data_IF_352626467270
#
_entry.id   IF_352626467270
#
_cell.length_a   1.000
_cell.length_b   1.000
_cell.length_c   1.000
_cell.angle_alpha   90.00
_cell.angle_beta   90.00
_cell.angle_gamma   90.00
#
_symmetry.space_group_name_H-M   'P 1'
#
loop_
_entity.id
_entity.type
_entity.pdbx_description
1 polymer ?
#
# COMPACT_ATOMS: atom_id res chain seq x y z
N UNK A 1 -26.83 -12.65 -3.13
CA UNK A 1 -26.12 -13.39 -3.14
C UNK A 1 -24.84 -12.69 -3.93
N UNK A 2 -23.24 -12.84 -3.24
CA UNK A 2 -22.46 -12.54 -3.05
C UNK A 2 -21.53 -13.49 -3.87
N UNK A 3 -21.01 -12.68 -5.27
CA UNK A 3 -20.18 -13.41 -6.01
C UNK A 3 -18.70 -12.81 -5.35
N UNK A 4 -18.08 -14.45 -4.79
CA UNK A 4 -16.53 -14.30 -4.25
C UNK A 4 -15.74 -13.68 -5.34
N UNK A 5 -15.11 -12.63 -5.37
CA UNK A 5 -14.19 -11.94 -5.58
C UNK A 5 -13.23 -12.22 -5.19
N UNK A 6 -12.10 -12.79 -5.89
CA UNK A 6 -10.70 -13.26 -5.12
C UNK A 6 -9.92 -11.83 -6.01
N UNK A 7 -9.69 -10.99 -4.41
CA UNK A 7 -8.73 -10.26 -4.89
C UNK A 7 -7.35 -11.14 -4.86
N UNK A 8 -6.22 -10.51 -6.33
CA UNK A 8 -4.80 -11.05 -6.45
C UNK A 8 -3.95 -10.90 -5.18
N UNK A 9 -4.01 -11.79 -4.18
CA UNK A 9 -2.60 -12.27 -3.45
C UNK A 9 -2.00 -12.52 -4.13
N UNK A 10 -0.77 -12.24 -3.31
CA UNK A 10 0.60 -12.33 -3.59
C UNK A 10 0.90 -13.88 -3.84
N UNK A 11 1.56 -14.35 -5.20
CA UNK A 11 1.92 -15.28 -5.37
C UNK A 11 3.64 -15.24 -5.24
N UNK A 12 4.18 -15.36 -3.97
CA UNK A 12 5.63 -15.55 -3.42
C UNK A 12 6.38 -15.73 -4.76
N UNK A 13 7.19 -15.54 -5.36
CA UNK A 13 8.43 -16.21 -5.84
C UNK A 13 9.54 -16.15 -5.26
N UNK A 14 9.23 -15.90 -3.81
CA UNK A 14 10.74 -16.07 -3.13
C UNK A 14 10.61 -17.28 -2.80
N UNK A 15 12.35 -17.92 -3.92
CA UNK A 15 12.70 -18.94 -3.48
C UNK A 15 13.35 -18.72 -2.06
N UNK A 16 13.20 -19.27 -1.11
CA UNK A 16 13.19 -20.04 0.27
C UNK A 16 14.17 -20.64 -0.08
N UNK A 17 15.98 -21.04 0.07
CA UNK A 17 16.67 -21.46 -0.52
C UNK A 17 16.47 -22.98 0.55
N UNK A 18 15.57 -23.92 -0.26
CA UNK A 18 15.41 -25.07 0.90
C UNK A 18 16.01 -25.64 1.58
N UNK A 19 15.65 -25.60 2.58
CA UNK A 19 16.22 -26.45 3.55
C UNK A 19 16.15 -27.75 2.87
N UNK A 20 17.59 -28.38 3.03
CA UNK A 20 17.79 -29.19 2.18
C UNK A 20 17.07 -30.55 2.10
N UNK A 21 16.74 -31.28 0.56
CA UNK A 21 17.23 -31.72 -0.54
C UNK A 21 17.73 -31.94 -1.55
N UNK A 22 18.69 -32.38 -2.49
CA UNK A 22 19.37 -32.16 -3.93
C UNK A 22 18.34 -32.53 -4.67
N UNK A 23 18.24 -31.95 -5.97
CA UNK A 23 18.73 -32.48 -7.19
C UNK A 23 18.32 -31.34 -8.27
N UNK A 24 19.15 -30.94 -9.16
CA UNK A 24 19.50 -30.30 -10.51
C UNK A 24 17.93 -29.83 -11.50
N UNK A 25 17.85 -29.01 -11.79
CA UNK A 25 18.12 -28.49 -13.13
C UNK A 25 17.29 -26.92 -13.45
N UNK A 26 18.53 -26.68 -14.46
CA UNK A 26 18.12 -25.44 -15.57
C UNK A 26 17.13 -25.59 -16.21
N UNK A 27 16.44 -24.00 -16.90
CA UNK A 27 15.94 -23.57 -18.04
C UNK A 27 14.74 -22.48 -17.22
N UNK A 28 14.40 -21.14 -17.95
CA UNK A 28 15.20 -20.77 -18.83
C UNK A 28 14.85 -19.27 -19.44
N UNK A 29 15.48 -18.37 -20.11
CA UNK A 29 14.98 -17.17 -20.61
C UNK A 29 13.44 -16.94 -20.84
N UNK A 30 13.06 -15.37 -21.29
CA UNK A 30 13.04 -14.91 -22.30
C UNK A 30 11.65 -13.62 -21.63
N UNK A 31 11.63 -12.95 -22.62
CA UNK A 31 10.82 -11.95 -22.77
C UNK A 31 10.80 -10.53 -21.72
N UNK A 32 11.99 -9.40 -21.78
CA UNK A 32 12.23 -8.01 -21.46
C UNK A 32 11.37 -7.40 -22.11
N UNK A 33 10.52 -6.53 -22.40
CA UNK A 33 10.04 -5.52 -23.64
C UNK A 33 10.81 -4.76 -23.44
N UNK A 34 10.99 -3.82 -24.83
CA UNK A 34 11.40 -2.36 -24.86
C UNK A 34 10.52 -1.66 -24.52
N UNK A 35 10.89 -0.49 -23.62
CA UNK A 35 10.16 0.59 -23.58
C UNK A 35 11.60 1.77 -23.63
N UNK A 36 11.28 2.27 -24.33
CA UNK A 36 12.23 3.55 -24.77
C UNK A 36 11.16 4.54 -24.76
N UNK A 37 12.23 5.46 -23.13
CA UNK A 37 11.68 6.83 -22.93
C UNK A 37 12.12 7.81 -23.30
N UNK A 38 12.10 8.64 -24.51
CA UNK A 38 12.57 9.97 -24.95
C UNK A 38 12.86 10.88 -23.73
N UNK A 39 13.41 11.60 -23.65
CA UNK A 39 13.53 12.48 -22.38
C UNK A 39 14.37 13.96 -23.22
N UNK A 40 13.42 14.63 -23.15
CA UNK A 40 13.60 15.83 -24.09
C UNK A 40 14.53 16.85 -22.71
N UNK A 41 15.98 17.03 -23.18
CA UNK A 41 16.89 17.83 -22.65
C UNK A 41 16.79 19.06 -23.46
N UNK A 42 16.29 19.89 -23.13
CA UNK A 42 16.50 21.61 -23.80
C UNK A 42 17.08 22.31 -22.41
N UNK A 43 18.84 22.39 -22.94
CA UNK A 43 19.80 23.11 -22.34
C UNK A 43 19.12 24.77 -22.44
N UNK A 44 20.05 25.81 -20.66
CA UNK A 44 20.26 26.64 -21.04
C UNK A 44 20.87 27.27 -19.71
N UNK A 45 22.26 27.63 -19.96
CA UNK A 45 22.54 28.64 -19.52
C UNK A 45 22.34 28.56 -17.47
N UNK A 46 23.62 28.54 -16.94
CA UNK A 46 23.97 29.20 -15.87
C UNK A 46 23.52 30.61 -15.29
N UNK A 47 22.46 30.84 -14.58
CA UNK A 47 22.26 31.99 -13.62
C UNK A 47 22.32 31.67 -11.91
N UNK A 48 23.36 31.77 -11.73
CA UNK A 48 23.39 31.44 -10.01
C UNK A 48 22.24 32.04 -9.08
N UNK A 49 21.04 32.12 -9.71
CA UNK A 49 20.16 32.09 -8.11
C UNK A 49 20.28 30.79 -7.63
N UNK A 50 20.41 30.42 -6.80
CA UNK A 50 20.03 29.79 -5.24
C UNK A 50 18.78 29.51 -5.67
N UNK A 51 17.69 28.83 -6.42
CA UNK A 51 16.24 28.73 -6.22
C UNK A 51 16.43 27.51 -5.07
N UNK A 52 15.82 27.94 -3.76
CA UNK A 52 15.89 27.13 -3.13
C UNK A 52 14.79 25.86 -3.41
N UNK A 53 15.73 24.47 -3.19
CA UNK A 53 14.71 23.76 -3.57
C UNK A 53 13.52 23.16 -2.87
N UNK A 54 12.22 23.54 -3.85
CA UNK A 54 11.50 22.90 -3.45
C UNK A 54 11.25 21.65 -2.63
N UNK A 55 10.90 21.36 -1.25
CA UNK A 55 10.96 20.28 -0.49
C UNK A 55 10.01 19.51 -1.83
N UNK A 56 10.75 18.13 -1.66
CA UNK A 56 10.07 17.04 -2.10
C UNK A 56 8.71 16.77 -1.31
N UNK A 57 7.53 16.61 -1.42
CA UNK A 57 6.19 16.15 -0.74
C UNK A 57 6.21 14.22 -0.50
N UNK A 58 6.18 13.97 0.30
CA UNK A 58 5.90 12.46 0.95
C UNK A 58 4.56 12.53 0.94
N UNK A 59 3.51 11.96 0.24
CA UNK A 59 2.05 11.23 0.26
C UNK A 59 2.02 9.55 0.55
N UNK A 60 3.11 9.41 -0.27
CA UNK A 60 3.05 7.97 -0.50
C UNK A 60 3.98 6.90 0.54
N UNK A 61 4.30 5.61 0.79
CA UNK A 61 5.56 5.20 1.11
C UNK A 61 6.03 3.58 0.70
N UNK A 62 6.82 3.17 0.90
CA UNK A 62 6.90 1.78 0.85
C UNK A 62 6.65 1.21 2.17
N UNK A 63 5.70 -0.27 2.34
CA UNK A 63 5.93 -0.38 3.45
C UNK A 63 6.05 -2.32 2.90
N UNK A 64 6.95 -2.49 3.86
CA UNK A 64 7.54 -4.03 3.86
C UNK A 64 7.34 -4.64 5.28
N UNK A 65 7.12 -6.02 5.14
CA UNK A 65 7.23 -6.99 6.35
C UNK A 65 8.02 -7.88 5.93
N UNK A 66 8.70 -7.84 6.95
CA UNK A 66 9.99 -9.40 7.15
C UNK A 66 10.01 -10.14 8.30
N UNK A 67 10.30 -11.30 7.78
CA UNK A 67 9.93 -12.65 8.78
C UNK A 67 11.08 -13.02 8.57
N UNK A 68 11.51 -13.58 10.18
CA UNK A 68 12.33 -14.32 10.70
C UNK A 68 12.04 -15.71 11.63
N UNK A 69 12.53 -16.95 11.25
CA UNK A 69 12.24 -18.12 12.31
C UNK A 69 13.32 -18.82 12.64
N UNK A 70 13.66 -18.24 13.95
CA UNK A 70 15.38 -18.73 14.54
C UNK A 70 15.64 -20.14 14.68
N UNK A 71 14.02 -20.80 15.02
CA UNK A 71 13.97 -22.26 15.42
C UNK A 71 13.90 -23.15 13.84
N UNK A 72 13.70 -22.85 13.08
CA UNK A 72 13.83 -23.22 11.49
C UNK A 72 14.84 -22.83 10.75
N UNK A 73 16.40 -22.52 11.70
CA UNK A 73 17.69 -22.01 11.66
C UNK A 73 17.98 -20.92 10.38
N UNK A 74 16.40 -19.75 10.23
CA UNK A 74 16.75 -18.67 9.82
C UNK A 74 17.98 -18.01 10.19
N UNK A 75 18.93 -17.64 10.25
CA UNK A 75 20.00 -16.71 10.25
C UNK A 75 20.06 -14.99 10.10
N UNK A 76 18.82 -15.00 9.45
CA UNK A 76 18.52 -13.39 8.97
C UNK A 76 17.13 -12.86 8.66
N UNK A 77 16.86 -11.89 8.97
CA UNK A 77 15.07 -11.47 7.94
C UNK A 77 15.30 -11.50 6.19
N UNK A 78 14.13 -12.22 5.79
CA UNK A 78 13.50 -12.66 4.35
C UNK A 78 12.43 -11.51 4.40
N UNK A 79 12.60 -11.09 3.52
CA UNK A 79 11.18 -10.09 2.39
C UNK A 79 9.98 -11.11 2.15
N UNK A 80 9.08 -11.04 3.39
CA UNK A 80 7.84 -11.45 3.30
C UNK A 80 6.68 -11.10 2.04
N UNK A 81 6.08 -9.50 2.14
CA UNK A 81 5.74 -9.00 0.91
C UNK A 81 6.24 -7.45 1.02
N UNK A 82 5.49 -6.55 0.01
CA UNK A 82 5.88 -5.22 0.17
C UNK A 82 4.48 -4.72 -0.59
N UNK A 83 3.73 -3.73 0.40
CA UNK A 83 2.85 -3.13 -0.27
C UNK A 83 3.43 -1.67 -0.29
N UNK A 84 2.23 -0.82 -0.10
CA UNK A 84 2.34 0.87 0.04
C UNK A 84 2.03 1.58 1.15
N UNK A 85 1.72 2.29 1.84
CA UNK A 85 1.03 3.23 2.70
C UNK A 85 1.08 4.28 2.56
N UNK A 86 0.20 5.04 3.28
CA UNK A 86 0.06 6.78 3.10
C UNK A 86 -0.23 7.11 4.17
N UNK A 87 0.19 7.98 4.31
CA UNK A 87 0.09 9.20 5.64
C UNK A 87 -1.16 10.49 5.50
N UNK A 88 -2.11 9.81 6.69
CA UNK A 88 -3.45 10.30 7.15
C UNK A 88 -3.51 11.29 7.72
N UNK A 89 -4.10 12.65 7.69
CA UNK A 89 -4.50 13.53 9.06
C UNK A 89 -5.79 12.81 9.82
N UNK A 90 -5.53 12.66 10.94
CA UNK A 90 -6.87 12.21 11.94
C UNK A 90 -7.59 13.10 12.35
N UNK A 91 -7.38 14.50 12.06
CA UNK A 91 -8.71 15.78 12.66
C UNK A 91 -9.56 15.51 11.40
N UNK A 92 -9.70 14.85 10.61
CA UNK A 92 -10.87 14.72 9.82
C UNK A 92 -11.86 14.27 10.05
N UNK A 93 -12.07 13.60 11.47
CA UNK A 93 -13.36 13.38 11.69
C UNK A 93 -14.32 13.87 12.21
N UNK A 94 -15.70 13.97 12.13
CA UNK A 94 -16.73 14.53 12.89
C UNK A 94 -16.49 14.89 13.90
N UNK A 95 -16.33 13.83 14.45
CA UNK A 95 -16.14 13.89 16.21
C UNK A 95 -14.60 14.97 16.90
N UNK A 96 -13.99 14.79 16.02
CA UNK A 96 -12.53 15.80 16.14
C UNK A 96 -13.51 17.51 16.90
N UNK A 97 -14.02 17.53 16.16
CA UNK A 97 -14.91 19.11 15.76
C UNK A 97 -15.97 19.61 16.97
N UNK A 98 -15.94 18.72 17.69
CA UNK A 98 -17.56 18.55 18.89
C UNK A 98 -16.59 18.24 20.58
N UNK A 99 -15.11 18.33 20.69
CA UNK A 99 -15.55 17.41 22.07
C UNK A 99 -13.88 18.54 23.33
N UNK A 100 -14.17 18.45 24.34
CA UNK A 100 -13.53 18.90 25.47
C UNK A 100 -12.49 18.66 25.48
N UNK A 101 -11.62 19.35 26.45
CA UNK A 101 -10.17 19.59 26.45
C UNK A 101 -9.22 18.70 27.67
N UNK A 102 -10.11 17.21 27.81
CA UNK A 102 -10.00 16.26 28.73
C UNK A 102 -9.24 14.73 28.11
N UNK A 103 -9.68 14.64 26.55
CA UNK A 103 -8.89 13.42 26.20
C UNK A 103 -7.67 12.90 25.51
N UNK A 104 -7.54 11.52 25.54
CA UNK A 104 -6.68 10.74 25.13
C UNK A 104 -5.64 11.75 23.84
N UNK A 105 -4.12 11.85 23.94
CA UNK A 105 -4.04 12.57 23.07
C UNK A 105 -3.86 11.20 21.77
N UNK A 106 -4.82 12.08 20.79
CA UNK A 106 -4.42 11.30 19.17
C UNK A 106 -3.70 11.59 18.81
N UNK A 107 -2.96 10.92 17.87
CA UNK A 107 -2.12 11.28 16.73
C UNK A 107 -2.89 12.17 15.81
N UNK A 108 -1.61 13.06 14.98
CA UNK A 108 -2.42 13.88 14.48
C UNK A 108 -2.04 13.65 13.15
N UNK A 109 -1.21 12.66 12.63
CA UNK A 109 -1.00 11.49 11.60
C UNK A 109 -1.01 10.05 11.93
N UNK A 110 -1.35 9.77 10.58
CA UNK A 110 -1.21 7.91 11.06
C UNK A 110 -0.87 7.41 9.50
N UNK A 111 -0.09 6.55 9.48
CA UNK A 111 -0.03 6.14 8.17
C UNK A 111 -1.07 4.52 8.13
N UNK A 112 -1.77 4.65 6.73
CA UNK A 112 -2.65 3.42 6.70
C UNK A 112 -2.14 2.59 5.26
N UNK A 113 -2.68 1.44 5.44
CA UNK A 113 -1.72 0.42 4.52
C UNK A 113 -2.76 -0.70 4.15
N UNK A 114 -2.47 -1.63 3.51
CA UNK A 114 -3.25 -3.15 3.47
C UNK A 114 -3.00 -4.50 4.71
N UNK A 115 -3.92 -4.46 5.50
CA UNK A 115 -3.50 -5.24 6.42
C UNK A 115 -2.65 -6.39 6.31
N UNK A 116 -3.16 -7.24 4.89
CA UNK A 116 -2.33 -8.11 4.81
C UNK A 116 -0.82 -7.89 4.20
N UNK A 117 -0.47 -6.62 3.92
CA UNK A 117 1.48 -6.30 3.49
C UNK A 117 1.91 -5.92 5.22
N UNK A 118 1.14 -5.20 5.82
CA UNK A 118 1.08 -5.25 7.41
C UNK A 118 1.55 -6.30 8.38
N UNK A 119 0.72 -7.08 8.19
CA UNK A 119 0.24 -8.25 9.47
C UNK A 119 0.05 -9.67 8.17
N UNK A 120 1.40 -10.06 7.60
CA UNK A 120 0.78 -11.36 6.48
C UNK A 120 0.87 -12.10 7.44
N UNK A 121 1.17 -12.87 8.69
CA UNK A 121 0.84 -13.74 9.01
C UNK A 121 -1.05 -14.28 9.58
N UNK A 122 -1.63 -13.25 9.83
CA UNK A 122 -3.18 -12.49 9.82
C UNK A 122 -3.71 -13.32 8.49
N UNK A 123 -3.17 -12.93 7.77
CA UNK A 123 -3.62 -13.57 5.96
C UNK A 123 -2.87 -14.52 5.26
N UNK A 124 -2.91 -15.61 5.66
CA UNK A 124 -2.87 -16.89 5.53
C UNK A 124 -3.16 -17.29 3.90
N UNK A 125 -4.14 -16.96 3.77
CA UNK A 125 -4.79 -16.97 2.50
C UNK A 125 -4.69 -16.39 1.34
N UNK A 126 -3.54 -15.45 1.52
CA UNK A 126 -2.68 -14.84 0.40
C UNK A 126 -2.00 -15.20 0.04
N UNK A 127 -1.38 -15.91 0.97
CA UNK A 127 0.04 -17.02 0.56
C UNK A 127 -0.50 -18.51 0.59
N UNK A 128 0.46 -18.91 -0.63
CA UNK A 128 0.11 -20.47 -1.08
C UNK A 128 0.64 -21.50 -0.42
N UNK A 129 2.20 -20.98 -0.19
CA UNK A 129 3.15 -21.76 1.07
C UNK A 129 2.97 -22.44 2.21
N UNK A 130 2.77 -23.39 2.14
CA UNK A 130 2.28 -24.23 3.77
C UNK A 130 3.51 -23.64 4.85
N UNK A 131 4.82 -23.48 4.97
CA UNK A 131 5.56 -22.76 5.49
C UNK A 131 5.00 -21.76 6.53
N UNK A 132 4.06 -20.46 5.53
CA UNK A 132 3.56 -19.34 6.29
C UNK A 132 2.47 -19.94 7.42
N UNK A 133 2.19 -21.59 7.41
CA UNK A 133 1.23 -21.56 8.44
C UNK A 133 2.37 -21.50 10.16
N UNK A 134 4.04 -21.10 10.29
CA UNK A 134 4.68 -21.42 11.23
C UNK A 134 4.97 -19.93 11.28
N UNK A 135 4.44 -18.83 10.34
CA UNK A 135 5.31 -17.39 10.84
C UNK A 135 4.34 -16.43 11.67
N UNK A 136 4.48 -16.39 12.86
CA UNK A 136 3.69 -15.60 13.89
C UNK A 136 4.16 -14.15 13.77
N UNK A 137 3.17 -13.82 14.62
CA UNK A 137 3.79 -11.95 15.09
C UNK A 137 4.91 -11.55 15.12
N UNK A 138 6.15 -12.56 16.48
CA UNK A 138 7.34 -12.76 17.09
C UNK A 138 7.97 -12.77 15.59
N UNK A 139 7.77 -13.96 14.87
CA UNK A 139 8.73 -13.82 13.70
C UNK A 139 8.81 -12.68 13.09
N UNK A 140 8.01 -11.46 12.62
CA UNK A 140 7.78 -10.74 11.85
C UNK A 140 8.02 -9.05 12.53
N UNK A 141 8.61 -7.86 11.24
CA UNK A 141 9.18 -6.88 11.82
C UNK A 141 8.52 -5.96 10.32
N UNK A 142 7.68 -4.92 10.44
CA UNK A 142 7.17 -4.31 9.21
C UNK A 142 8.31 -3.06 9.60
N UNK A 143 8.41 -2.46 7.91
CA UNK A 143 9.03 -1.17 7.69
C UNK A 143 8.42 -0.45 6.70
N UNK A 144 8.84 0.51 7.14
CA UNK A 144 8.50 2.12 5.99
C UNK A 144 9.90 2.34 5.33
N UNK A 145 9.62 2.29 3.94
CA UNK A 145 10.54 2.47 3.21
C UNK A 145 10.07 3.76 2.24
N UNK A 146 11.32 4.83 1.76
CA UNK A 146 11.53 6.03 1.12
C UNK A 146 12.23 5.58 -0.29
N UNK A 147 11.74 5.25 -1.48
CA UNK A 147 12.60 5.12 -2.66
C UNK A 147 13.40 6.48 -3.28
N UNK A 148 14.39 6.29 -3.82
CA UNK A 148 14.68 7.20 -4.08
C UNK A 148 14.09 7.08 -5.79
N UNK A 149 13.67 8.38 -6.91
CA UNK A 149 12.23 8.54 -7.35
C UNK A 149 13.04 8.20 -8.93
N UNK A 150 14.62 8.06 -9.31
CA UNK A 150 15.09 7.80 -10.09
C UNK A 150 16.07 6.64 -10.65
N UNK A 151 16.39 5.90 -9.23
CA UNK A 151 17.06 4.73 -9.00
C UNK A 151 16.03 3.96 -9.05
N UNK A 152 14.76 4.10 -8.17
CA UNK A 152 14.70 2.96 -7.21
C UNK A 152 14.67 1.96 -6.24
N UNK A 153 16.23 2.71 -5.38
CA UNK A 153 16.32 2.15 -4.28
C UNK A 153 16.01 2.70 -2.87
N UNK A 154 15.85 2.16 -1.71
CA UNK A 154 15.61 2.64 -0.51
C UNK A 154 16.22 3.81 0.05
N UNK A 155 16.17 5.17 0.17
CA UNK A 155 17.23 5.90 0.65
C UNK A 155 16.88 6.47 2.13
N UNK A 156 15.73 5.83 2.95
CA UNK A 156 15.29 5.59 4.08
C UNK A 156 14.56 4.94 4.68
N UNK A 157 14.80 4.03 5.92
CA UNK A 157 14.28 3.09 5.86
C UNK A 157 13.56 3.19 7.92
N UNK A 158 12.71 3.42 8.26
CA UNK A 158 12.00 3.12 9.41
C UNK A 158 11.41 1.92 9.60
N UNK A 159 11.81 1.71 11.18
CA UNK A 159 11.12 0.21 11.46
C UNK A 159 10.34 0.69 12.33
N UNK A 160 9.51 -0.08 12.01
CA UNK A 160 7.95 0.02 12.81
C UNK A 160 7.78 -0.78 13.68
N UNK A 161 7.32 -0.63 14.84
CA UNK A 161 6.49 -1.71 15.99
C UNK A 161 5.58 -1.87 15.85
N UNK A 162 5.31 -3.28 15.42
CA UNK A 162 4.30 -3.91 15.66
C UNK A 162 3.31 -3.96 16.46
N UNK A 163 3.27 -3.35 17.38
CA UNK A 163 2.30 -2.99 18.90
C UNK A 163 1.54 -2.20 18.62
N UNK A 164 2.20 -0.73 17.55
CA UNK A 164 1.44 0.32 16.97
C UNK A 164 0.75 0.25 15.45
N UNK A 165 0.21 -1.29 15.37
CA UNK A 165 -0.45 -1.31 14.32
C UNK A 165 -1.72 -1.87 15.09
N UNK A 166 -2.70 -1.19 14.47
CA UNK A 166 -4.37 -1.40 14.49
C UNK A 166 -4.71 -1.94 13.27
N UNK A 167 -5.02 -3.38 13.28
CA UNK A 167 -5.57 -3.98 12.22
C UNK A 167 -7.33 -4.10 12.17
N UNK A 168 -8.29 -3.54 11.22
CA UNK A 168 -9.76 -3.94 10.89
C UNK A 168 -10.08 -4.97 11.06
N UNK A 169 -11.39 -5.25 11.53
CA UNK A 169 -12.39 -6.64 12.21
C UNK A 169 -12.29 -7.39 10.94
N UNK A 170 -12.63 -6.39 9.71
CA UNK A 170 -13.51 -7.56 8.93
C UNK A 170 -13.14 -6.67 7.37
N UNK A 171 -12.04 -5.96 7.09
CA UNK A 171 -11.73 -5.31 6.11
C UNK A 171 -10.10 -5.22 6.06
N UNK A 172 -9.84 -5.38 4.20
CA UNK A 172 -8.27 -5.52 4.53
C UNK A 172 -7.43 -4.31 4.55
N UNK A 173 -6.93 -3.64 6.03
CA UNK A 173 -6.72 -2.39 6.11
C UNK A 173 -6.21 -2.07 7.55
N UNK A 174 -5.43 -1.21 7.66
CA UNK A 174 -4.13 -1.44 8.97
C UNK A 174 -4.18 0.12 9.24
N UNK A 175 -3.94 0.70 10.44
CA UNK A 175 -3.07 1.98 10.92
C UNK A 175 -2.01 1.72 11.85
N UNK A 176 -1.25 2.68 11.41
CA UNK A 176 0.08 2.31 12.30
C UNK A 176 0.16 3.99 12.61
N UNK A 177 0.18 3.63 14.02
CA UNK A 177 1.00 4.80 14.86
C UNK A 177 2.35 5.22 14.90
N UNK A 178 2.56 6.44 15.07
CA UNK A 178 3.70 6.24 15.46
C UNK A 178 4.29 7.02 16.19
N UNK A 179 5.43 6.62 17.39
CA UNK A 179 5.03 6.60 18.25
C UNK A 179 6.11 7.92 18.60
N UNK A 180 7.23 8.40 17.88
CA UNK A 180 7.90 9.36 17.86
C UNK A 180 7.82 9.45 15.90
N UNK A 181 6.99 10.57 15.87
CA UNK A 181 6.59 11.08 14.66
C UNK A 181 7.65 12.35 14.07
N UNK A 182 7.63 12.99 15.56
CA UNK A 182 8.56 14.31 15.27
C UNK A 182 9.98 13.78 14.67
N UNK A 183 10.83 12.43 15.31
CA UNK A 183 12.01 11.99 14.23
C UNK A 183 11.28 11.69 13.45
N UNK A 184 11.05 11.39 13.02
CA UNK A 184 10.63 10.58 11.30
C UNK A 184 10.69 11.66 10.67
N UNK A 185 9.38 12.81 11.22
CA UNK A 185 9.63 14.23 10.40
C UNK A 185 10.56 15.24 10.69
N UNK A 186 11.99 15.30 11.46
CA UNK A 186 13.30 15.75 11.42
C UNK A 186 14.21 14.87 10.64
N UNK A 187 13.95 13.56 10.40
CA UNK A 187 14.85 12.83 9.64
C UNK A 187 14.70 13.04 8.22
N UNK A 188 13.30 12.49 7.81
CA UNK A 188 12.93 13.13 6.52
C UNK A 188 13.50 14.82 5.50
N UNK A 189 12.50 15.50 6.51
CA UNK A 189 13.08 16.81 6.85
C UNK A 189 14.64 17.18 6.41
N UNK A 190 15.36 16.68 6.94
CA UNK A 190 17.02 16.56 6.59
C UNK A 190 17.74 16.09 5.30
N UNK A 191 16.40 15.68 4.79
CA UNK A 191 16.59 15.00 3.59
C UNK A 191 15.84 15.85 2.53
N UNK A 192 15.50 17.05 2.78
CA UNK A 192 14.39 18.00 2.23
C UNK A 192 12.99 17.17 1.41
N UNK A 193 12.86 15.88 2.44
CA UNK A 193 11.55 15.70 2.15
C UNK A 193 10.25 16.31 3.31
N UNK A 194 8.96 16.72 2.84
CA UNK A 194 8.14 16.71 3.65
C UNK A 194 6.94 15.83 4.08
N UNK A 195 6.60 15.73 4.97
CA UNK A 195 5.05 14.18 4.69
C UNK A 195 4.31 15.60 4.63
N UNK A 196 3.59 15.18 3.49
CA UNK A 196 2.40 15.59 2.92
C UNK A 196 0.56 14.89 2.86
N UNK A 197 0.18 14.78 4.22
CA UNK A 197 -0.41 13.61 4.46
C UNK A 197 -2.08 14.00 4.02
N UNK A 198 -3.13 13.01 3.27
CA UNK A 198 -4.17 13.35 2.60
C UNK A 198 -5.14 13.72 3.48
N UNK A 199 -6.21 13.79 3.08
CA UNK A 199 -7.40 14.21 3.51
C UNK A 199 -8.58 13.60 3.25
N UNK A 200 -9.06 12.31 4.33
CA UNK A 200 -10.07 11.47 4.48
C UNK A 200 -11.32 12.11 3.75
N UNK A 201 -12.15 11.85 2.64
CA UNK A 201 -13.32 12.42 2.12
C UNK A 201 -14.38 11.48 1.42
N UNK A 202 -15.34 11.82 1.93
CA UNK A 202 -16.68 10.70 1.67
C UNK A 202 -16.99 11.14 0.04
N UNK A 203 -17.14 9.79 -0.85
CA UNK A 203 -17.11 10.06 -1.93
C UNK A 203 -18.52 11.00 -2.53
N UNK A 204 -19.49 10.84 -2.20
CA UNK A 204 -20.41 11.83 -2.10
C UNK A 204 -20.58 13.31 -1.52
N UNK A 205 -18.91 13.65 -0.86
CA UNK A 205 -19.06 15.00 -0.71
C UNK A 205 -18.12 15.75 -2.13
N UNK A 206 -17.67 14.82 -2.95
CA UNK A 206 -16.36 15.53 -3.85
C UNK A 206 -17.69 14.57 -4.95
N UNK A 207 -17.87 15.76 -6.06
CA UNK A 207 -18.43 15.64 -7.01
C UNK A 207 -17.91 15.28 -8.54
N UNK A 208 -16.81 14.02 -7.87
CA UNK A 208 -16.44 13.61 -9.32
C UNK A 208 -16.03 12.04 -9.36
N UNK A 209 -15.94 12.06 -10.46
CA UNK A 209 -15.59 9.98 -11.10
C UNK A 209 -14.52 10.06 -11.44
N UNK A 210 -13.65 10.65 -11.32
CA UNK A 210 -12.05 10.73 -11.54
C UNK A 210 -11.25 10.55 -10.53
N UNK A 211 -10.04 9.34 -10.32
CA UNK A 211 -10.09 8.66 -9.48
C UNK A 211 -8.41 8.83 -9.56
N UNK A 212 -7.18 8.81 -8.73
CA UNK A 212 -5.50 8.34 -8.82
C UNK A 212 -5.32 7.50 -8.16
N UNK A 213 -5.33 6.62 -8.49
CA UNK A 213 -4.62 5.39 -7.54
C UNK A 213 -2.78 5.26 -7.48
N UNK A 214 -2.24 5.53 -6.42
CA UNK A 214 -1.31 5.70 -6.03
C UNK A 214 -0.43 4.83 -5.64
N UNK A 215 0.93 4.44 -5.72
CA UNK A 215 1.46 3.67 -5.58
C UNK A 215 2.86 3.17 -5.70
N UNK A 216 3.51 1.78 -5.16
CA UNK A 216 4.77 1.43 -6.22
C UNK A 216 4.77 0.04 -6.52
N UNK A 217 5.64 0.63 -7.64
CA UNK A 217 5.70 -1.07 -8.38
C UNK A 217 6.94 -1.74 -8.28
N UNK A 218 6.49 -2.67 -8.04
CA UNK A 218 8.01 -3.62 -7.85
C UNK A 218 8.72 -4.21 -8.94
N UNK A 219 9.44 -3.95 -9.37
CA UNK A 219 10.89 -4.35 -11.17
C UNK A 219 11.92 -4.99 -10.49
N UNK A 220 11.85 -6.16 -10.81
CA UNK A 220 12.87 -6.95 -10.36
C UNK A 220 12.58 -8.15 -9.42
N UNK A 221 13.43 -9.70 -9.38
CA UNK A 221 13.16 -10.00 -8.61
C UNK A 221 12.96 -9.60 -6.79
N UNK A 222 11.80 -9.69 -6.05
CA UNK A 222 11.79 -9.81 -4.63
C UNK A 222 13.37 -9.99 -3.98
N UNK A 223 13.44 -8.87 -3.03
CA UNK A 223 15.19 -9.17 -2.26
C UNK A 223 16.49 -9.01 -3.32
N UNK A 224 15.66 -9.23 -4.74
CA UNK A 224 17.75 -9.06 -5.28
C UNK A 224 18.42 -8.00 -5.18
N UNK A 225 19.53 -7.66 -5.93
CA UNK A 225 20.67 -6.39 -5.60
C UNK A 225 19.95 -5.51 -7.01
N UNK A 226 18.98 -6.73 -8.04
CA UNK A 226 18.42 -6.22 -9.22
C UNK A 226 17.00 -5.65 -9.04
N UNK A 227 16.59 -5.56 -7.75
CA UNK A 227 15.28 -5.47 -7.30
C UNK A 227 15.02 -3.42 -7.12
N UNK A 228 13.97 -3.21 -7.97
CA UNK A 228 13.62 -1.33 -8.10
C UNK A 228 12.18 -1.44 -7.66
N UNK A 229 11.93 -0.40 -6.92
CA UNK A 229 10.52 0.18 -6.10
C UNK A 229 10.68 1.27 -6.78
N UNK A 230 9.23 1.55 -7.86
CA UNK A 230 8.96 3.04 -8.40
C UNK A 230 7.88 3.43 -8.10
N UNK A 231 7.68 4.55 -7.68
CA UNK A 231 6.11 5.23 -7.27
C UNK A 231 5.96 5.29 -8.43
N UNK A 232 4.58 4.47 -8.67
CA UNK A 232 3.73 4.94 -9.77
C UNK A 232 2.36 5.41 -9.76
N UNK A 233 1.51 5.81 -10.55
CA UNK A 233 -0.41 5.78 -10.38
C UNK A 233 -0.56 5.35 -11.77
N UNK A 234 -2.31 5.42 -11.14
CA UNK A 234 -2.83 5.05 -12.09
C UNK A 234 -4.19 5.78 -12.27
N UNK A 235 -4.38 6.50 -13.24
CA UNK A 235 -5.47 7.26 -13.57
C UNK A 235 -6.66 6.37 -13.92
N UNK A 236 -7.87 6.71 -13.05
CA UNK A 236 -9.04 6.04 -13.83
C UNK A 236 -10.94 6.70 -13.53
N UNK A 237 -11.66 5.99 -13.99
CA UNK A 237 -12.50 6.24 -13.72
C UNK A 237 -13.31 5.14 -12.48
N UNK A 238 -14.16 5.70 -12.19
CA UNK A 238 -15.45 5.41 -10.52
C UNK A 238 -16.45 4.35 -11.89
N UNK A 239 -16.45 3.72 -11.73
CA UNK A 239 -17.25 2.34 -12.48
C UNK A 239 -18.47 2.09 -12.19
N UNK A 240 -17.93 1.80 -10.32
CA UNK A 240 -19.08 1.17 -9.47
C UNK A 240 -18.71 1.46 -7.73
N UNK A 241 -19.79 1.95 -7.50
CA UNK A 241 -20.07 1.91 -5.44
C UNK A 241 -20.83 0.50 -5.16
N UNK A 242 -20.57 0.55 -4.07
CA UNK A 242 -21.25 -0.60 -3.38
C UNK A 242 -20.99 -0.21 -2.00
N UNK A 243 -21.82 -0.63 -1.14
CA UNK A 243 -22.23 -0.44 0.34
C UNK A 243 -20.30 -0.65 0.84
N UNK A 244 -20.15 -1.27 0.99
CA UNK A 244 -18.57 -1.81 1.12
C UNK A 244 -17.10 -1.31 0.26
N UNK A 245 -17.64 -1.17 -0.99
CA UNK A 245 -16.73 -1.03 -1.82
C UNK A 245 -16.55 -0.09 -3.16
N UNK A 246 -15.64 0.80 -3.46
CA UNK A 246 -15.44 1.49 -4.88
C UNK A 246 -14.81 0.84 -5.72
N UNK A 247 -15.33 0.60 -6.90
CA UNK A 247 -14.32 -0.14 -8.30
C UNK A 247 -14.17 1.14 -9.36
N UNK A 248 -13.07 0.83 -9.38
CA UNK A 248 -12.62 1.77 -10.52
C UNK A 248 -12.00 1.20 -11.93
N UNK A 249 -12.32 1.61 -12.94
CA UNK A 249 -11.58 1.19 -14.13
C UNK A 249 -10.67 2.57 -14.46
N UNK A 250 -9.18 1.67 -14.63
CA UNK A 250 -7.91 2.43 -14.56
C UNK A 250 -7.44 2.31 -16.20
N UNK A 251 -6.38 2.91 -16.00
CA UNK A 251 -5.66 2.96 -17.42
C UNK A 251 -5.10 1.79 -18.12
N UNK A 252 -4.75 1.79 -16.90
CA UNK A 252 -3.68 0.26 -16.71
C UNK A 252 -3.91 -0.56 -14.99
N UNK A 253 -4.16 -1.97 -15.24
CA UNK A 253 -4.33 -2.86 -14.42
C UNK A 253 -3.04 -2.10 -13.17
N UNK A 254 -3.49 -2.46 -11.92
CA UNK A 254 -2.69 -2.29 -10.73
C UNK A 254 -2.03 -2.93 -10.88
N UNK A 255 -0.76 -2.88 -10.31
CA UNK A 255 0.49 -3.79 -10.29
C UNK A 255 0.37 -4.26 -8.40
N UNK A 256 1.48 -5.42 -8.50
CA UNK A 256 1.78 -5.38 -7.06
C UNK A 256 2.92 -4.96 -6.61
N UNK A 257 2.60 -4.46 -5.40
CA UNK A 257 3.28 -3.60 -4.98
C UNK A 257 2.20 -2.23 -4.79
N UNK A 258 0.95 -1.92 -4.91
CA UNK A 258 0.31 -0.58 -5.17
C UNK A 258 -0.56 -1.51 -4.15
N UNK A 259 -1.00 -2.21 -3.31
CA UNK A 259 -1.97 -2.25 -2.56
C UNK A 259 -1.67 -1.48 -0.92
N UNK A 260 -2.80 -1.33 -0.73
CA UNK A 260 -2.39 -0.15 0.44
C UNK A 260 -2.78 1.14 0.25
N UNK A 261 -2.46 1.38 -1.13
CA UNK A 261 -1.89 3.12 -1.76
C UNK A 261 -3.42 3.34 -1.76
N UNK A 262 -2.88 4.80 -1.74
CA UNK A 262 -4.55 5.97 -1.54
C UNK A 262 -5.10 5.89 -2.59
N UNK A 263 -6.79 6.35 -2.97
CA UNK A 263 -7.39 6.71 -4.06
C UNK A 263 -7.47 7.67 -3.86
N UNK A 264 -7.27 9.28 -4.84
CA UNK A 264 -6.95 10.39 -4.90
C UNK A 264 -8.54 11.20 -5.47
N UNK A 265 -9.18 11.73 -5.69
CA UNK A 265 -10.00 12.48 -6.10
C UNK A 265 -9.24 13.62 -6.63
N UNK A 266 -9.17 13.47 -8.21
CA UNK A 266 -8.38 14.02 -9.46
C UNK A 266 -8.60 15.64 -8.88
N UNK A 267 -10.37 15.97 -9.00
CA UNK A 267 -10.38 17.02 -8.88
C UNK A 267 -10.30 17.72 -7.73
N UNK A 268 -10.16 17.49 -6.77
CA UNK A 268 -9.54 17.96 -5.23
C UNK A 268 -7.96 17.18 -5.12
N UNK A 269 -7.20 18.20 -4.86
CA UNK A 269 -6.41 17.71 -4.78
C UNK A 269 -5.98 17.38 -3.17
N UNK A 270 -5.32 16.35 -2.72
CA UNK A 270 -5.00 16.28 -1.29
C UNK A 270 -6.37 15.67 -0.35
N UNK A 271 -7.06 15.47 -1.53
CA UNK A 271 -8.33 14.24 -1.46
C UNK A 271 -8.50 12.90 -1.45
N UNK A 272 -8.25 12.44 -0.42
CA UNK A 272 -8.57 10.73 -0.96
C UNK A 272 -10.17 10.28 -0.33
N UNK A 273 -10.56 9.49 -1.09
CA UNK A 273 -11.65 8.77 -1.25
C UNK A 273 -11.54 7.19 -0.77
N UNK A 274 -10.88 6.64 -0.79
CA UNK A 274 -10.48 5.02 0.33
C UNK A 274 -8.71 4.65 0.09
N UNK A 275 -9.15 3.67 0.42
CA UNK A 275 -7.45 2.95 0.21
C UNK A 275 -7.32 1.90 -0.79
N UNK A 276 -6.25 1.62 -1.40
CA UNK A 276 -6.55 0.30 -2.93
C UNK A 276 -6.55 -1.13 -2.00
N UNK A 277 -7.61 -1.90 -2.32
CA UNK A 277 -7.49 -3.15 -1.69
C UNK A 277 -6.38 -4.23 -2.30
N UNK A 278 -7.09 -3.68 -3.83
CA UNK A 278 -6.33 -4.76 -4.77
C UNK A 278 -6.68 -5.12 -6.03
N UNK A 279 -6.72 -6.24 -6.88
CA UNK A 279 -7.32 -5.97 -8.07
C UNK A 279 -8.39 -6.86 -8.26
N UNK A 280 -9.82 -7.21 -8.94
CA UNK A 280 -10.59 -8.11 -9.19
C UNK A 280 -10.08 -8.88 -9.95
N UNK A 281 -10.28 -10.41 -9.53
CA UNK A 281 -10.07 -11.29 -10.67
C UNK A 281 -11.19 -12.15 -10.43
N UNK A 282 -11.72 -12.90 -11.75
CA UNK A 282 -13.03 -13.65 -11.62
C UNK A 282 -12.60 -14.75 -11.74
N UNK A 283 -12.13 -15.90 -10.99
CA UNK A 283 -12.41 -17.21 -10.89
C UNK A 283 -13.73 -18.08 -11.45
N UNK A 284 -13.34 -18.30 -12.70
CA UNK A 284 -14.76 -18.98 -13.82
C UNK A 284 -14.93 -20.34 -13.36
N UNK A 285 -14.08 -21.32 -12.25
CA UNK A 285 -14.41 -22.24 -11.45
C UNK A 285 -15.91 -22.15 -10.47
N UNK A 286 -17.15 -22.46 -10.86
CA UNK A 286 -18.22 -22.56 -9.68
C UNK A 286 -19.16 -21.50 -10.38
N UNK A 287 -18.99 -20.50 -10.97
CA UNK A 287 -19.95 -19.61 -11.44
C UNK A 287 -20.80 -20.18 -12.10
N UNK A 288 -22.02 -20.08 -11.48
CA UNK A 288 -23.30 -20.05 -12.79
C UNK A 288 -23.19 -19.21 -13.88
N UNK A 289 -24.05 -20.02 -15.01
CA UNK A 289 -24.00 -19.52 -16.14
C UNK A 289 -24.79 -18.00 -15.62
N UNK A 290 -25.77 -17.80 -15.19
CA UNK A 290 -26.78 -16.60 -15.53
C UNK A 290 -25.43 -15.54 -14.60
N UNK A 291 -24.73 -15.52 -13.63
CA UNK A 291 -23.73 -14.58 -12.71
C UNK A 291 -22.36 -14.28 -13.64
N UNK A 292 -22.28 -15.15 -14.94
CA UNK A 292 -20.96 -14.86 -15.38
C UNK A 292 -20.73 -13.10 -16.42
N UNK A 293 -21.81 -12.78 -16.84
CA UNK A 293 -21.57 -11.34 -17.39
C UNK A 293 -21.65 -10.78 -16.40
N UNK A 294 -21.95 -10.52 -15.00
CA UNK A 294 -22.00 -9.63 -13.84
C UNK A 294 -20.39 -9.96 -13.44
N UNK A 295 -20.07 -10.79 -13.23
CA UNK A 295 -18.88 -11.79 -12.62
C UNK A 295 -17.65 -10.74 -13.94
N UNK A 296 -17.56 -10.75 -15.43
CA UNK A 296 -17.04 -10.28 -16.14
C UNK A 296 -16.51 -8.80 -15.97
N UNK A 297 -18.09 -8.19 -15.72
CA UNK A 297 -17.83 -6.73 -15.65
C UNK A 297 -16.75 -6.39 -14.32
N UNK A 298 -16.97 -6.96 -14.14
CA UNK A 298 -15.76 -7.24 -12.54
C UNK A 298 -14.15 -7.04 -12.52
N UNK A 299 -13.98 -8.32 -14.03
CA UNK A 299 -12.70 -8.48 -14.08
C UNK A 299 -11.69 -7.37 -14.01
N UNK A 300 -10.36 -7.03 -13.36
CA UNK A 300 -9.40 -6.56 -13.64
C UNK A 300 -9.28 -5.02 -13.38
N UNK A 301 -10.82 -4.74 -12.37
CA UNK A 301 -11.20 -3.33 -11.96
C UNK A 301 -10.39 -3.57 -10.35
N UNK A 302 -10.29 -1.79 -9.76
CA UNK A 302 -9.60 -1.68 -8.83
C UNK A 302 -10.58 -1.67 -8.11
N UNK A 303 -10.21 -2.54 -6.34
CA UNK A 303 -11.17 -2.46 -5.70
C UNK A 303 -10.58 -1.39 -4.39
N UNK A 304 -11.66 -0.58 -4.10
CA UNK A 304 -11.32 0.56 -3.31
C UNK A 304 -11.60 0.55 -1.91
N UNK A 305 -11.34 0.26 -0.84
CA UNK A 305 -11.90 0.42 0.40
C UNK A 305 -12.00 2.29 0.50
N UNK A 306 -13.53 2.41 0.74
CA UNK A 306 -14.08 3.80 1.10
C UNK A 306 -13.57 4.79 2.25
N UNK A 307 -13.41 5.77 2.01
CA UNK A 307 -12.94 7.07 3.14
C UNK A 307 -13.81 6.45 4.24
N UNK A 308 -14.69 6.23 3.95
CA UNK A 308 -15.92 6.14 4.98
C UNK A 308 -15.59 5.09 6.06
N UNK A 309 -15.25 4.23 5.76
CA UNK A 309 -14.84 2.96 6.72
C UNK A 309 -13.51 2.70 7.25
N UNK A 310 -12.38 3.66 6.85
CA UNK A 310 -10.97 4.42 6.96
C UNK A 310 -11.75 5.52 8.32
N UNK A 311 -12.51 6.63 7.94
CA UNK A 311 -13.26 7.56 9.27
C UNK A 311 -13.38 6.42 10.14
N UNK A 312 -14.57 5.85 10.21
CA UNK A 312 -15.34 4.72 10.90
C UNK A 312 -13.94 4.29 12.04
N UNK A 313 -12.85 3.60 11.69
CA UNK A 313 -12.31 2.57 11.75
C UNK A 313 -10.94 3.86 12.77
N UNK A 314 -10.66 5.02 12.39
CA UNK A 314 -9.89 6.22 13.24
C UNK A 314 -10.45 6.39 14.54
N UNK A 315 -11.92 6.40 14.05
CA UNK A 315 -12.97 6.80 15.26
C UNK A 315 -12.64 5.76 16.31
N UNK A 316 -12.98 4.55 15.96
CA UNK A 316 -12.97 3.44 16.44
C UNK A 316 -11.63 3.01 17.26
N UNK A 317 -10.63 3.33 16.94
CA UNK A 317 -9.19 3.50 17.59
C UNK A 317 -8.87 4.17 18.24
N UNK A 318 -9.33 5.59 18.14
CA UNK A 318 -8.71 6.81 18.96
C UNK A 318 -9.70 8.05 19.20
N UNK A 319 -10.89 7.54 19.05
CA UNK A 319 -11.62 8.38 19.56
C UNK A 319 -13.31 7.55 20.28
N UNK A 320 -13.48 6.45 20.60
CA UNK A 320 -14.15 5.67 21.21
C UNK A 320 -13.36 5.60 22.67
N UNK A 321 -14.48 5.51 23.51
CA UNK A 321 -13.64 5.69 24.99
C UNK A 321 -13.94 3.98 25.20
N UNK A 322 -13.12 2.99 25.96
CA UNK A 322 -13.72 1.74 26.21
C UNK A 322 -13.55 2.29 27.93
#
# INVERSE_FOLDING_TARGET
MGIALCLRGWRGQGRCRSLSTRTIQRCGQAAASKYDRAFCTSGASDSDTRSEAVPRRLTCVGLSSWFKIEEEGMKDFELLCRGTGFFLHTTCTQTAQTQDAKRKKVPKVVLAGSAHVIKPFAFPQYFQEEWLRHVKEEHCKTQLDVFDTENGRSVFSYSLPISATHVHRSLDMALLEFPNYSDLEANLGAMGISIDPVTLRHLREIETDLVRIEGHELVGAAGSAEERVYHVHRDGQISRVTGSRIYAETDSVCVMGMCGGPALAVAHPGSCIGLLEGVTEVRWAGIAEKDKTAAQSMDGLSAIIPAEALLQFIDERFYSQE
#
